data_IF_265147460552
#
_entry.id   IF_265147460552
#
_cell.length_a   1.000
_cell.length_b   1.000
_cell.length_c   1.000
_cell.angle_alpha   90.00
_cell.angle_beta   90.00
_cell.angle_gamma   90.00
#
_symmetry.space_group_name_H-M   'P 1'
#
loop_
_entity.id
_entity.type
_entity.pdbx_description
1 polymer ?
#
# COMPACT_ATOMS: atom_id res chain seq x y z
N UNK A 1 -16.75 -1.30 -13.33
CA UNK A 1 -16.67 -2.41 -12.29
C UNK A 1 -15.16 -2.08 -11.80
N UNK A 2 -14.85 -1.49 -10.39
CA UNK A 2 -13.37 -1.00 -9.76
C UNK A 2 -13.32 -2.50 -8.99
N UNK A 3 -12.31 -2.91 -9.68
CA UNK A 3 -11.27 -4.67 -8.80
C UNK A 3 -10.33 -3.68 -7.80
N UNK A 4 -10.94 -4.11 -6.30
CA UNK A 4 -10.26 -3.53 -5.24
C UNK A 4 -9.49 -4.59 -5.20
N UNK A 5 -8.02 -3.97 -5.59
CA UNK A 5 -6.71 -5.62 -5.38
C UNK A 5 -6.59 -5.59 -3.70
N UNK A 6 -7.45 -6.12 -2.64
CA UNK A 6 -7.22 -6.21 -1.71
C UNK A 6 -6.59 -7.20 -0.95
N UNK A 7 -5.30 -6.93 -0.09
CA UNK A 7 -4.66 -7.90 1.09
C UNK A 7 -5.24 -7.75 2.73
N UNK A 8 -5.21 -8.96 3.34
CA UNK A 8 -5.67 -8.78 4.52
C UNK A 8 -3.86 -9.03 5.42
N UNK A 9 -3.98 -8.17 6.15
CA UNK A 9 -2.06 -8.21 7.18
C UNK A 9 -2.49 -7.89 8.70
N UNK A 10 -1.83 -9.11 9.30
CA UNK A 10 -2.21 -8.54 11.10
C UNK A 10 -3.86 -7.76 10.96
N UNK A 11 -4.52 -8.44 10.68
CA UNK A 11 -5.95 -8.57 10.91
C UNK A 11 -6.16 -6.88 10.62
N UNK A 12 -5.23 -6.43 9.80
CA UNK A 12 -5.73 -4.67 9.10
C UNK A 12 -6.31 -5.09 7.07
N UNK A 13 -7.15 -4.56 6.95
CA UNK A 13 -7.37 -4.70 5.40
C UNK A 13 -6.73 -3.48 4.46
N UNK A 14 -5.98 -3.93 3.67
CA UNK A 14 -5.42 -2.97 3.17
C UNK A 14 -5.49 -2.73 1.48
N UNK A 15 -6.13 -1.61 0.71
CA UNK A 15 -5.96 -1.53 -0.75
C UNK A 15 -4.62 -1.13 -1.18
N UNK A 16 -4.45 -2.20 -2.22
CA UNK A 16 -2.83 -2.10 -3.23
C UNK A 16 -3.63 -1.06 -4.24
N UNK A 17 -3.28 0.38 -3.74
CA UNK A 17 -2.86 1.40 -4.72
C UNK A 17 -2.17 1.06 -6.20
N UNK A 18 -0.95 0.94 -6.02
CA UNK A 18 0.24 0.78 -6.89
C UNK A 18 0.80 -0.49 -6.29
N UNK A 19 1.70 -1.03 -7.49
CA UNK A 19 3.14 -1.99 -7.47
C UNK A 19 3.68 -1.20 -8.11
N UNK A 20 5.46 -1.40 -7.73
CA UNK A 20 6.42 -0.70 -8.17
C UNK A 20 7.15 -1.97 -8.30
N UNK A 21 8.66 -1.53 -8.44
CA UNK A 21 9.58 -3.19 -8.12
C UNK A 21 10.26 -2.27 -7.59
N UNK A 22 11.38 -3.13 -6.73
CA UNK A 22 12.26 -2.33 -5.58
C UNK A 22 13.16 -2.33 -6.19
N UNK A 23 14.09 -2.34 -7.11
CA UNK A 23 14.88 -2.09 -7.98
C UNK A 23 14.79 -0.05 -7.83
N UNK A 24 13.92 0.13 -8.17
CA UNK A 24 13.56 2.10 -8.59
C UNK A 24 13.86 2.49 -7.02
N UNK A 25 13.86 1.76 -6.15
CA UNK A 25 14.08 2.35 -4.96
C UNK A 25 15.34 1.49 -3.97
N UNK A 26 16.21 1.34 -5.34
CA UNK A 26 17.41 0.20 -4.22
C UNK A 26 18.68 1.46 -4.27
N UNK A 27 19.43 1.60 -3.41
CA UNK A 27 20.64 2.16 -3.49
C UNK A 27 21.55 1.29 -3.90
N UNK A 28 22.71 1.61 -4.25
CA UNK A 28 23.74 1.29 -4.79
C UNK A 28 24.06 -0.31 -3.94
N UNK A 29 24.26 -0.05 -2.33
CA UNK A 29 24.89 -0.98 -1.60
C UNK A 29 23.22 -2.38 -1.55
N UNK A 30 22.37 -1.99 -2.56
CA UNK A 30 21.06 -3.31 -2.27
C UNK A 30 19.95 -2.94 -1.61
N UNK A 31 20.20 -1.80 -0.17
CA UNK A 31 19.34 -1.64 0.40
C UNK A 31 18.08 -0.19 -0.47
N UNK A 32 16.99 -0.79 0.19
CA UNK A 32 15.87 0.38 0.42
C UNK A 32 16.25 2.05 0.68
N UNK A 33 16.27 2.53 -0.99
CA UNK A 33 16.22 4.28 -0.23
C UNK A 33 14.50 4.31 0.17
N UNK A 34 14.51 4.59 1.70
CA UNK A 34 13.52 4.79 2.02
C UNK A 34 12.98 6.12 2.06
N UNK A 35 13.30 7.17 1.96
CA UNK A 35 13.49 8.75 1.67
C UNK A 35 12.86 8.47 0.52
N UNK A 36 12.97 8.20 -0.17
CA UNK A 36 12.03 8.21 -1.79
C UNK A 36 11.03 7.57 -1.91
N UNK A 37 11.18 6.61 -1.06
CA UNK A 37 10.18 5.25 -0.81
C UNK A 37 8.94 6.12 0.15
N UNK A 38 9.23 6.97 0.65
CA UNK A 38 8.20 7.02 1.84
C UNK A 38 7.53 8.81 1.22
N UNK A 39 8.49 9.32 0.65
CA UNK A 39 7.61 10.58 -0.86
C UNK A 39 6.58 9.77 -1.27
N UNK A 40 7.03 8.76 -1.63
CA UNK A 40 5.64 8.21 -3.00
C UNK A 40 4.53 7.82 -2.06
N UNK A 41 5.07 7.27 -1.46
CA UNK A 41 4.06 7.04 -0.09
C UNK A 41 2.88 7.67 0.53
N UNK A 42 3.88 9.24 0.72
CA UNK A 42 2.85 10.40 0.90
C UNK A 42 2.12 11.19 0.12
N UNK A 43 2.81 11.07 -0.94
CA UNK A 43 2.40 11.93 -2.79
C UNK A 43 1.15 11.23 -2.98
N UNK A 44 1.13 9.82 -2.60
CA UNK A 44 0.11 8.73 -3.11
C UNK A 44 -1.57 8.51 -1.90
N UNK A 45 -0.93 9.53 -1.38
CA UNK A 45 -2.10 9.36 0.03
C UNK A 45 -2.26 8.40 0.70
N UNK A 46 -1.29 7.12 0.39
CA UNK A 46 -1.02 5.98 1.79
C UNK A 46 -0.43 5.73 2.25
N UNK A 47 -0.24 4.96 3.12
CA UNK A 47 0.16 4.74 4.44
C UNK A 47 1.04 3.25 4.89
N UNK A 48 1.11 2.57 4.13
CA UNK A 48 1.54 0.88 4.35
C UNK A 48 2.29 0.58 2.84
N UNK A 49 3.33 -0.38 3.19
CA UNK A 49 4.24 -0.99 1.76
C UNK A 49 4.21 -1.90 2.56
N UNK A 50 4.12 -3.38 1.66
CA UNK A 50 4.08 -4.71 1.31
C UNK A 50 5.53 -4.80 0.66
N UNK A 51 6.15 -5.71 0.87
CA UNK A 51 7.50 -6.21 -0.18
C UNK A 51 6.74 -7.76 -0.97
N UNK A 52 6.48 -8.09 -1.94
CA UNK A 52 5.91 -9.76 -2.31
C UNK A 52 7.20 -9.55 -3.73
N UNK A 53 7.46 -10.51 -3.95
CA UNK A 53 8.28 -11.12 -4.93
C UNK A 53 8.80 -10.18 -6.05
N UNK A 54 9.76 -9.25 -5.15
CA UNK A 54 11.06 -8.30 -5.96
C UNK A 54 9.89 -7.03 -6.29
N UNK A 55 8.47 -6.65 -5.53
CA UNK A 55 8.03 -5.56 -5.86
C UNK A 55 7.66 -5.26 -4.47
N UNK A 56 7.35 -4.32 -4.47
CA UNK A 56 6.64 -3.37 -3.27
C UNK A 56 5.39 -3.09 -3.68
N UNK A 57 4.32 -3.24 -2.74
CA UNK A 57 3.01 -2.84 -2.79
C UNK A 57 2.60 -1.72 -2.05
N UNK A 58 2.51 -0.35 -2.40
CA UNK A 58 2.30 0.54 -1.91
C UNK A 58 0.38 0.42 -1.40
N UNK A 59 0.12 0.80 -0.50
CA UNK A 59 -1.13 0.35 -0.10
C UNK A 59 -1.55 1.84 1.24
N UNK A 60 -3.04 1.39 1.24
CA UNK A 60 -3.56 2.34 1.90
C UNK A 60 -4.84 1.63 2.95
N UNK A 61 -4.63 1.64 4.22
CA UNK A 61 -5.16 1.17 5.20
C UNK A 61 -6.72 1.44 4.93
N UNK A 62 -7.51 0.32 4.81
CA UNK A 62 -8.84 0.73 4.77
C UNK A 62 -9.22 0.62 6.40
N UNK A 63 -9.69 1.57 7.05
CA UNK A 63 -10.40 1.60 8.47
C UNK A 63 -11.45 0.88 8.47
N UNK A 64 -11.77 0.03 9.06
CA UNK A 64 -13.61 -0.37 9.17
C UNK A 64 -14.56 0.20 9.03
N UNK A 65 -15.38 -0.23 7.75
CA UNK A 65 -16.55 0.85 7.27
C UNK A 65 -17.62 0.79 7.81
N UNK A 66 -18.03 1.97 8.14
CA UNK A 66 -19.24 2.27 9.60
C UNK A 66 -20.29 1.92 8.31
N UNK A 67 -20.73 0.75 9.19
CA UNK A 67 -22.42 0.12 8.65
C UNK A 67 -23.24 1.71 8.72
N UNK A 68 -23.47 2.19 7.29
CA UNK A 68 -24.44 2.56 7.74
C UNK A 68 -25.93 1.73 7.76
N UNK A 69 -26.36 2.05 8.68
CA UNK A 69 -27.70 1.32 8.72
C UNK A 69 -28.80 2.54 8.09
N UNK A 70 -29.46 2.25 6.94
CA UNK A 70 -30.28 3.15 6.42
C UNK A 70 -31.36 2.47 6.83
N UNK A 71 -32.22 3.08 7.85
CA UNK A 71 -33.69 2.66 8.21
C UNK A 71 -34.50 3.63 7.71
N UNK A 72 -34.92 2.84 6.18
CA UNK A 72 -36.39 3.25 5.42
C UNK A 72 -37.45 3.28 6.48
#
# INVERSE_FOLDING_TARGET
MKYCNLIQRNGETLEIITEVYANMFQNSDGSINQKVLGMYVHEWDCNRVVSKNNKLLICKTIDDAIIIEENV
#
